data_IF_234362532949
#
_entry.id   IF_234362532949
#
_cell.length_a   1.000
_cell.length_b   1.000
_cell.length_c   1.000
_cell.angle_alpha   90.00
_cell.angle_beta   90.00
_cell.angle_gamma   90.00
#
_symmetry.space_group_name_H-M   'P 1'
#
loop_
_entity.id
_entity.type
_entity.pdbx_description
1 polymer ?
#
# COMPACT_ATOMS: atom_id res chain seq x y z
N UNK A 1 -11.95 19.23 -2.14
CA UNK A 1 -10.68 18.47 -2.32
C UNK A 1 -11.21 17.62 -3.89
N UNK A 2 -10.30 18.26 -4.85
CA UNK A 2 -10.30 16.66 -5.74
C UNK A 2 -9.99 15.99 -5.64
N UNK A 3 -10.11 14.92 -6.37
CA UNK A 3 -10.29 13.45 -6.95
C UNK A 3 -8.40 13.05 -7.28
N UNK A 4 -7.58 12.28 -6.68
CA UNK A 4 -6.75 11.80 -6.95
C UNK A 4 -6.31 12.01 -8.73
N UNK A 5 -5.64 12.61 -9.27
CA UNK A 5 -5.04 12.99 -10.55
C UNK A 5 -5.58 11.70 -12.05
N UNK A 6 -5.93 10.69 -11.64
CA UNK A 6 -5.90 9.58 -12.60
C UNK A 6 -6.93 8.50 -11.77
N UNK A 7 -7.94 9.22 -10.55
CA UNK A 7 -8.78 8.73 -10.25
C UNK A 7 -8.94 7.19 -9.40
N UNK A 8 -7.62 6.79 -9.13
CA UNK A 8 -7.40 5.57 -8.59
C UNK A 8 -8.12 5.77 -6.90
N UNK A 9 -8.99 5.16 -6.73
CA UNK A 9 -9.13 5.21 -5.55
C UNK A 9 -10.38 5.80 -5.02
N UNK A 10 -10.73 5.71 -3.97
CA UNK A 10 -12.12 6.48 -3.26
C UNK A 10 -11.17 7.36 -2.41
N UNK A 11 -11.46 8.56 -2.70
CA UNK A 11 -11.30 9.69 -1.48
C UNK A 11 -12.49 9.32 -0.27
N UNK A 12 -11.47 9.23 0.60
CA UNK A 12 -12.68 8.76 2.30
C UNK A 12 -12.33 9.76 3.22
N UNK A 13 -13.24 10.65 3.24
CA UNK A 13 -12.88 11.92 3.81
C UNK A 13 -12.99 11.42 5.09
N UNK A 14 -11.57 11.62 5.82
CA UNK A 14 -11.32 11.31 7.49
C UNK A 14 -11.98 10.11 8.41
N UNK A 15 -12.25 9.03 7.46
CA UNK A 15 -12.88 7.96 8.45
C UNK A 15 -12.19 7.59 9.28
N UNK A 16 -12.35 7.25 10.62
CA UNK A 16 -12.03 7.27 11.66
C UNK A 16 -11.36 5.90 11.99
N UNK A 17 -12.29 4.89 11.39
CA UNK A 17 -11.71 3.48 11.41
C UNK A 17 -11.61 2.61 10.27
N UNK A 18 -11.38 2.02 10.63
CA UNK A 18 -10.41 1.26 8.50
C UNK A 18 -12.07 0.35 8.15
N UNK A 19 -13.04 -0.16 8.61
CA UNK A 19 -14.13 -0.82 8.39
C UNK A 19 -14.65 0.67 7.67
N UNK A 20 -15.46 1.70 7.97
CA UNK A 20 -15.86 2.74 7.63
C UNK A 20 -15.17 2.58 5.92
N UNK A 21 -13.77 3.25 6.16
CA UNK A 21 -13.46 3.03 5.18
C UNK A 21 -13.47 2.19 3.78
N UNK A 22 -13.42 1.02 4.35
CA UNK A 22 -13.45 -0.26 3.46
C UNK A 22 -15.01 0.09 2.92
N UNK A 23 -16.27 0.14 3.59
CA UNK A 23 -17.08 0.37 3.52
C UNK A 23 -17.26 1.82 1.95
N UNK A 24 -16.75 2.71 2.64
CA UNK A 24 -17.18 3.66 1.62
C UNK A 24 -15.88 3.71 0.44
N UNK A 25 -15.09 2.73 0.12
CA UNK A 25 -13.63 2.36 -0.95
C UNK A 25 -14.70 1.14 -1.87
N UNK A 26 -15.87 0.65 -1.14
CA UNK A 26 -16.48 -0.13 -2.04
C UNK A 26 -15.67 -1.78 -1.70
N UNK A 27 -14.97 -2.04 -0.65
CA UNK A 27 -13.76 -3.21 -0.24
C UNK A 27 -14.12 -4.45 0.55
N UNK A 28 -15.10 -4.19 0.78
CA UNK A 28 -16.49 -4.70 1.69
C UNK A 28 -16.85 -6.27 1.31
N UNK A 29 -16.35 -6.60 0.32
CA UNK A 29 -16.36 -7.88 0.02
C UNK A 29 -15.29 -8.93 0.09
N UNK A 30 -15.75 -10.23 -0.01
CA UNK A 30 -15.37 -11.20 0.84
C UNK A 30 -14.38 -12.26 -0.66
N UNK A 31 -13.01 -12.69 -0.08
CA UNK A 31 -12.49 -13.46 -1.32
C UNK A 31 -13.08 -15.12 -0.52
N UNK A 32 -13.72 -15.78 -1.08
CA UNK A 32 -14.07 -17.15 -1.27
C UNK A 32 -12.78 -18.48 -1.95
N UNK A 33 -12.44 -19.07 -1.66
CA UNK A 33 -10.78 -20.48 -2.28
C UNK A 33 -12.27 -20.99 -2.83
N UNK A 34 -12.12 -21.55 -3.87
CA UNK A 34 -12.94 -22.38 -5.09
C UNK A 34 -12.22 -23.25 -5.78
N UNK A 35 -12.10 -24.93 -5.56
CA UNK A 35 -11.67 -25.58 -6.72
C UNK A 35 -11.87 -25.20 -8.30
N UNK A 36 -10.38 -25.76 -8.50
CA UNK A 36 -10.14 -25.39 -10.10
C UNK A 36 -10.25 -26.67 -11.01
N UNK A 37 -10.61 -26.71 -11.88
CA UNK A 37 -11.15 -27.81 -13.00
C UNK A 37 -10.95 -27.88 -14.35
N UNK A 38 -9.86 -28.77 -14.94
CA UNK A 38 -9.58 -28.84 -16.33
C UNK A 38 -10.36 -28.67 -17.00
N UNK A 39 -10.33 -28.30 -18.57
CA UNK A 39 -11.28 -28.49 -19.48
C UNK A 39 -12.02 -29.96 -19.68
N UNK A 40 -11.64 -30.67 -19.31
CA UNK A 40 -12.13 -32.39 -19.07
C UNK A 40 -12.94 -32.17 -18.22
N UNK A 41 -13.60 -31.57 -17.08
CA UNK A 41 -14.12 -31.48 -15.84
C UNK A 41 -13.26 -32.29 -14.59
N UNK A 42 -11.75 -32.72 -14.84
CA UNK A 42 -11.30 -33.43 -13.88
C UNK A 42 -10.20 -31.96 -12.75
N UNK A 43 -10.93 -32.07 -11.32
CA UNK A 43 -10.34 -31.30 -10.79
C UNK A 43 -8.65 -30.99 -10.67
N UNK A 44 -7.92 -29.83 -10.83
CA UNK A 44 -6.91 -29.55 -10.43
C UNK A 44 -6.10 -29.73 -9.12
N UNK A 45 -5.44 -30.68 -8.58
CA UNK A 45 -5.04 -30.57 -7.03
C UNK A 45 -3.97 -29.55 -6.79
N UNK A 46 -3.95 -29.58 -5.63
CA UNK A 46 -2.91 -28.38 -4.74
C UNK A 46 -2.72 -27.33 -5.96
N UNK A 47 -4.20 -26.39 -5.85
CA UNK A 47 -4.47 -25.48 -6.29
C UNK A 47 -5.70 -24.98 -6.44
N UNK A 48 -5.89 -23.58 -5.89
CA UNK A 48 -7.28 -22.73 -5.42
C UNK A 48 -7.38 -21.78 -6.34
N UNK A 49 -8.54 -21.54 -6.78
CA UNK A 49 -9.03 -20.15 -7.34
C UNK A 49 -9.39 -19.35 -5.60
N UNK A 50 -9.10 -18.01 -5.91
CA UNK A 50 -9.47 -16.91 -5.30
C UNK A 50 -10.88 -16.19 -6.29
N UNK A 51 -11.72 -15.87 -5.56
CA UNK A 51 -13.28 -15.76 -5.80
C UNK A 51 -13.56 -14.59 -5.26
N UNK A 52 -14.17 -13.28 -5.92
CA UNK A 52 -14.50 -12.29 -5.23
C UNK A 52 -16.14 -12.89 -5.02
N UNK A 53 -16.66 -12.80 -3.93
CA UNK A 53 -18.14 -13.22 -3.39
C UNK A 53 -18.99 -12.41 -4.56
N UNK A 54 -18.86 -11.14 -4.86
CA UNK A 54 -20.34 -10.09 -4.82
C UNK A 54 -19.83 -10.47 -6.80
N UNK A 55 -19.69 -10.62 -7.12
CA UNK A 55 -19.86 -10.93 -8.77
C UNK A 55 -18.72 -12.10 -9.50
N UNK A 56 -18.25 -12.83 -8.58
CA UNK A 56 -17.05 -14.33 -9.24
C UNK A 56 -16.76 -14.42 -9.67
N UNK A 57 -15.89 -13.18 -9.80
CA UNK A 57 -14.73 -12.80 -10.47
C UNK A 57 -13.60 -13.25 -10.19
N UNK A 58 -12.70 -14.21 -10.85
CA UNK A 58 -11.44 -14.75 -10.55
C UNK A 58 -10.05 -13.74 -10.22
N UNK A 59 -10.17 -13.85 -9.10
CA UNK A 59 -8.88 -12.82 -8.79
C UNK A 59 -7.24 -13.37 -8.71
N UNK A 60 -7.37 -14.28 -8.50
CA UNK A 60 -5.72 -15.24 -8.48
C UNK A 60 -5.95 -16.41 -8.78
N UNK A 61 -5.14 -17.59 -9.06
CA UNK A 61 -4.83 -18.79 -9.06
C UNK A 61 -3.57 -19.25 -8.07
N UNK A 62 -3.92 -19.67 -7.08
CA UNK A 62 -2.70 -19.98 -5.73
C UNK A 62 -3.18 -21.10 -5.43
N UNK A 63 -1.67 -21.66 -4.20
CA UNK A 63 -1.46 -22.97 -4.02
C UNK A 63 -2.77 -23.30 -2.73
N UNK A 64 -3.03 -24.29 -2.70
CA UNK A 64 -3.94 -24.82 -1.27
C UNK A 64 -3.51 -24.07 -0.05
N UNK A 65 -2.09 -24.30 -0.26
CA UNK A 65 -1.31 -23.84 1.30
C UNK A 65 -1.73 -22.28 1.50
N UNK A 66 -2.02 -21.29 -0.10
CA UNK A 66 -2.61 -20.09 0.23
C UNK A 66 -3.58 -19.50 1.42
N UNK A 67 -3.07 -18.77 2.70
CA UNK A 67 -4.17 -18.22 3.37
C UNK A 67 -5.03 -17.07 2.77
N UNK A 68 -6.10 -17.22 2.25
CA UNK A 68 -6.85 -15.91 2.19
C UNK A 68 -6.89 -15.05 3.39
N UNK A 69 -6.58 -13.77 3.38
CA UNK A 69 -6.45 -12.46 4.38
C UNK A 69 -7.30 -11.57 3.58
N UNK A 70 -8.89 -11.40 4.30
CA UNK A 70 -9.83 -10.97 4.28
C UNK A 70 -9.48 -9.12 3.85
N UNK A 71 -10.16 -8.37 3.33
CA UNK A 71 -10.03 -6.84 3.31
C UNK A 71 -10.08 -6.44 4.39
N UNK A 72 -11.03 -7.10 4.98
CA UNK A 72 -11.43 -6.36 6.62
C UNK A 72 -10.21 -6.90 7.79
N UNK A 73 -9.52 -8.03 7.33
CA UNK A 73 -8.86 -8.42 8.56
C UNK A 73 -7.39 -7.42 8.11
N UNK A 74 -7.24 -7.23 6.77
CA UNK A 74 -6.02 -6.33 6.93
C UNK A 74 -6.21 -5.50 6.85
N UNK A 75 -6.90 -4.53 7.26
CA UNK A 75 -7.05 -3.00 7.34
C UNK A 75 -7.74 -3.26 9.21
N UNK A 76 -8.50 -4.23 9.50
CA UNK A 76 -8.58 -4.29 10.69
C UNK A 76 -6.78 -4.28 11.53
N UNK A 77 -6.27 -4.91 11.16
CA UNK A 77 -5.16 -4.84 11.72
C UNK A 77 -4.28 -3.83 11.99
N UNK A 78 -4.51 -2.76 11.32
CA UNK A 78 -3.99 -1.53 10.88
C UNK A 78 -4.58 -0.68 12.19
N UNK A 79 -5.92 -0.66 12.45
CA UNK A 79 -6.61 -0.12 13.61
C UNK A 79 -5.79 -0.41 14.87
N UNK A 80 -5.51 -1.94 15.26
CA UNK A 80 -4.36 -1.95 15.97
C UNK A 80 -3.16 -1.65 15.94
N UNK A 81 -2.96 -1.05 15.14
CA UNK A 81 -1.70 -0.89 15.22
C UNK A 81 -1.34 0.33 15.05
N UNK A 82 -2.28 1.46 14.53
CA UNK A 82 -1.78 2.48 14.96
C UNK A 82 -2.37 3.86 16.09
N UNK A 83 -3.64 2.87 16.25
CA UNK A 83 -4.30 3.49 17.56
C UNK A 83 -4.69 4.75 17.72
N UNK A 84 -5.37 5.95 18.58
CA UNK A 84 -5.75 7.04 18.24
C UNK A 84 -5.06 7.89 16.88
N UNK A 85 -5.63 8.76 16.59
CA UNK A 85 -5.60 10.27 15.80
C UNK A 85 -5.03 9.83 14.42
N UNK A 86 -5.10 8.22 13.98
CA UNK A 86 -4.96 8.44 12.89
C UNK A 86 -6.32 8.73 11.90
N UNK A 87 -6.15 9.24 10.81
CA UNK A 87 -7.50 9.32 9.73
C UNK A 87 -7.13 8.56 8.08
N UNK A 88 -7.87 7.45 7.98
CA UNK A 88 -7.92 7.00 6.51
C UNK A 88 -8.12 7.75 5.28
N UNK A 89 -7.41 8.38 4.59
CA UNK A 89 -7.64 9.04 3.82
C UNK A 89 -8.16 8.93 2.24
N UNK A 90 -7.48 7.86 1.50
CA UNK A 90 -7.62 6.99 0.33
C UNK A 90 -7.84 5.65 0.52
N UNK A 91 -8.55 5.11 0.07
CA UNK A 91 -8.37 3.51 -0.37
C UNK A 91 -8.90 2.68 -2.09
N UNK A 92 -8.92 1.53 -1.91
CA UNK A 92 -9.06 1.64 -3.44
C UNK A 92 -8.11 -0.16 -4.17
N UNK A 93 -8.87 -0.55 -4.88
CA UNK A 93 -8.76 -1.60 -5.89
C UNK A 93 -7.80 -1.52 -7.16
N UNK A 94 -6.78 -2.34 -7.44
CA UNK A 94 -6.42 -2.25 -8.18
C UNK A 94 -6.47 -3.61 -9.56
N UNK A 95 -6.54 -3.61 -10.78
CA UNK A 95 -6.46 -5.28 -11.24
C UNK A 95 -7.54 -5.67 -11.40
N UNK A 96 -8.92 -5.19 -11.07
CA UNK A 96 -9.78 -5.73 -10.94
C UNK A 96 -10.25 -5.77 -9.58
N UNK A 97 -9.79 -5.66 -8.97
CA UNK A 97 -10.04 -6.29 -7.16
C UNK A 97 -9.02 -7.04 -6.93
N UNK A 98 -7.85 -7.35 -7.69
CA UNK A 98 -6.46 -8.75 -7.35
C UNK A 98 -5.51 -7.99 -6.14
N UNK A 99 -5.70 -6.48 -5.94
CA UNK A 99 -4.87 -6.00 -5.01
C UNK A 99 -5.85 -5.32 -5.20
N UNK A 100 -5.41 -4.83 -3.36
CA UNK A 100 -6.03 -3.51 -2.70
C UNK A 100 -5.18 -2.93 -1.31
N UNK A 101 -5.65 -1.80 -1.38
CA UNK A 101 -4.78 -0.59 -0.97
C UNK A 101 -5.35 0.33 0.22
N UNK A 102 -4.84 0.75 1.33
CA UNK A 102 -5.66 1.93 1.95
C UNK A 102 -4.36 2.44 2.24
N UNK A 103 -4.76 3.77 2.42
CA UNK A 103 -3.55 5.18 2.64
C UNK A 103 -4.54 5.69 3.86
N UNK A 104 -3.58 5.83 5.29
CA UNK A 104 -3.35 6.51 6.34
C UNK A 104 -2.74 7.89 6.72
N UNK A 105 -3.24 8.94 7.25
CA UNK A 105 -2.38 9.80 7.16
C UNK A 105 -2.25 9.39 8.91
N UNK A 106 -1.02 9.61 9.44
CA UNK A 106 -0.38 10.02 10.42
C UNK A 106 -0.75 11.17 11.05
N UNK A 107 -0.90 11.40 12.19
CA UNK A 107 -0.86 13.00 12.84
C UNK A 107 0.25 13.47 13.09
N UNK A 108 1.46 13.20 13.51
CA UNK A 108 3.02 13.35 13.33
C UNK A 108 2.64 14.29 12.26
N UNK A 109 3.84 15.71 12.25
CA UNK A 109 3.96 16.29 10.73
C UNK A 109 5.20 16.06 11.05
N UNK A 110 6.20 16.61 10.27
CA UNK A 110 7.94 16.35 9.99
C UNK A 110 8.43 17.96 9.48
N UNK A 111 9.03 18.12 9.67
CA UNK A 111 9.43 19.65 8.98
C UNK A 111 10.96 19.31 8.02
N UNK A 112 10.75 19.58 6.67
CA UNK A 112 12.23 18.81 6.19
C UNK A 112 12.17 20.06 5.10
N UNK A 113 13.21 21.12 4.83
CA UNK A 113 13.81 22.22 4.32
C UNK A 113 12.48 23.67 4.69
N UNK A 114 12.26 23.06 5.84
CA UNK A 114 10.76 24.49 5.85
C UNK A 114 9.90 24.03 5.22
N UNK A 115 9.34 23.22 4.82
CA UNK A 115 8.19 22.60 4.49
C UNK A 115 7.32 21.49 5.43
N UNK A 116 6.26 21.65 5.55
CA UNK A 116 5.60 20.72 6.35
C UNK A 116 5.37 18.98 5.26
N UNK A 117 5.89 18.26 5.78
CA UNK A 117 5.29 17.07 5.25
C UNK A 117 4.84 16.22 6.46
N UNK A 118 3.69 15.60 6.02
CA UNK A 118 3.15 14.59 6.00
C UNK A 118 2.94 13.05 5.97
N UNK A 119 3.58 12.07 6.83
CA UNK A 119 4.04 10.54 6.59
C UNK A 119 2.65 10.06 6.17
N UNK A 120 2.60 8.96 5.61
CA UNK A 120 1.26 8.27 5.22
C UNK A 120 1.27 6.76 5.79
N UNK A 121 0.98 6.06 6.23
CA UNK A 121 0.75 4.39 5.77
C UNK A 121 0.11 4.19 5.11
N UNK A 122 1.15 3.49 4.33
CA UNK A 122 0.19 2.60 3.47
C UNK A 122 0.03 1.01 3.86
N UNK A 123 -1.21 0.61 3.28
CA UNK A 123 -1.45 -0.57 3.81
C UNK A 123 -1.61 -1.51 1.97
N UNK A 124 -1.23 -2.35 2.06
CA UNK A 124 -1.32 -3.40 0.93
C UNK A 124 -1.39 -4.71 0.87
N UNK A 125 -2.59 -5.07 0.10
CA UNK A 125 -3.09 -6.40 0.46
C UNK A 125 -3.16 -7.12 -1.22
N UNK A 126 -2.66 -8.51 -1.47
CA UNK A 126 -3.19 -8.92 -2.88
C UNK A 126 -3.68 -10.27 -2.54
N UNK A 127 -4.84 -10.51 -3.57
CA UNK A 127 -5.58 -11.70 -3.52
C UNK A 127 -5.06 -12.35 -4.75
N UNK A 128 -4.29 -11.94 -5.58
CA UNK A 128 -3.42 -13.20 -6.61
C UNK A 128 -2.55 -13.88 -6.34
N UNK A 129 -1.41 -13.82 -5.37
CA UNK A 129 -0.89 -14.52 -5.13
C UNK A 129 0.90 -13.74 -5.11
N UNK A 130 0.71 -12.90 -5.61
CA UNK A 130 1.91 -11.97 -5.97
C UNK A 130 2.45 -11.39 -5.32
N UNK A 131 1.88 -11.07 -3.71
CA UNK A 131 2.09 -10.70 -2.48
C UNK A 131 2.10 -10.53 -1.53
N UNK A 132 2.62 -10.81 -0.54
CA UNK A 132 2.03 -10.62 0.76
C UNK A 132 1.43 -9.50 1.10
N UNK A 133 0.76 -9.32 2.47
CA UNK A 133 0.36 -7.91 3.43
C UNK A 133 1.07 -7.56 3.44
N UNK A 134 1.48 -6.16 3.03
CA UNK A 134 2.40 -4.59 3.25
C UNK A 134 1.96 -3.82 4.12
N UNK A 135 3.01 -3.36 4.79
CA UNK A 135 2.69 -1.98 5.81
C UNK A 135 4.03 -1.59 5.60
N UNK A 136 3.36 -0.08 5.03
CA UNK A 136 4.85 0.62 4.72
C UNK A 136 4.41 2.58 5.10
N UNK A 137 5.59 2.87 6.04
CA UNK A 137 5.66 4.15 6.35
C UNK A 137 6.50 5.28 4.79
N UNK A 138 5.52 5.81 4.42
CA UNK A 138 6.18 6.91 3.31
C UNK A 138 5.87 8.35 3.23
N UNK A 139 6.56 9.15 3.00
CA UNK A 139 5.94 10.76 2.64
C UNK A 139 5.04 10.92 1.24
N UNK A 140 5.18 10.17 0.46
CA UNK A 140 4.61 9.76 -0.65
C UNK A 140 2.86 10.26 -0.52
N UNK A 141 2.35 10.74 -0.78
CA UNK A 141 0.85 10.11 -0.96
C UNK A 141 0.32 9.62 -2.10
N UNK A 142 -0.65 8.53 -2.02
CA UNK A 142 -0.79 7.14 -3.29
C UNK A 142 -1.82 8.34 -4.17
N UNK A 143 -1.88 8.04 -4.84
CA UNK A 143 -2.84 9.11 -5.98
C UNK A 143 -2.65 8.02 -6.87
N UNK A 144 -2.02 7.27 -7.48
CA UNK A 144 -1.91 5.99 -8.90
C UNK A 144 -0.85 5.30 -8.53
N UNK A 145 -0.93 3.93 -9.70
CA UNK A 145 -0.21 2.94 -9.19
C UNK A 145 0.76 2.99 -9.39
N UNK A 146 1.79 4.38 -9.87
CA UNK A 146 3.24 4.58 -10.05
C UNK A 146 3.25 4.93 -8.62
N UNK A 147 2.63 5.99 -8.04
CA UNK A 147 2.96 6.29 -6.80
C UNK A 147 2.96 5.33 -5.84
N UNK A 148 1.76 4.40 -6.15
CA UNK A 148 2.08 3.60 -4.71
C UNK A 148 3.37 2.67 -5.07
N UNK A 149 3.68 1.77 -6.08
CA UNK A 149 4.34 1.56 -6.04
C UNK A 149 6.05 2.21 -5.98
N UNK A 150 5.91 3.53 -6.31
CA UNK A 150 7.15 4.65 -5.20
C UNK A 150 7.50 4.35 -4.01
N UNK A 151 5.80 4.63 -3.58
CA UNK A 151 5.92 4.66 -1.80
C UNK A 151 6.53 2.89 -1.20
N UNK A 152 5.74 2.05 -2.05
CA UNK A 152 6.01 0.58 -1.39
C UNK A 152 7.25 0.42 -1.74
N UNK A 153 8.00 0.98 -2.78
CA UNK A 153 9.53 0.44 -3.54
C UNK A 153 10.46 1.16 -3.08
N UNK A 154 10.40 2.49 -2.39
CA UNK A 154 11.22 2.84 -1.73
C UNK A 154 11.51 3.33 -0.57
N UNK A 155 10.31 2.26 0.49
CA UNK A 155 10.03 2.67 1.93
C UNK A 155 11.80 2.16 2.28
N UNK A 156 12.20 2.68 3.08
CA UNK A 156 13.27 1.86 3.98
C UNK A 156 12.76 0.82 4.56
N UNK A 157 12.09 1.38 5.45
CA UNK A 157 11.32 0.14 6.48
C UNK A 157 9.99 -0.42 6.25
N UNK A 158 9.50 -1.40 5.74
CA UNK A 158 8.05 -1.98 5.14
C UNK A 158 8.47 -3.16 6.23
N UNK A 159 6.99 -3.70 6.73
CA UNK A 159 6.57 -4.72 7.16
C UNK A 159 5.82 -5.78 6.24
N UNK A 160 6.25 -6.65 6.18
CA UNK A 160 5.70 -8.18 5.27
C UNK A 160 5.25 -9.00 5.60
N UNK A 161 4.07 -9.85 5.62
CA UNK A 161 3.46 -11.08 5.84
C UNK A 161 3.01 -11.68 4.51
N UNK A 162 3.47 -12.96 4.46
CA UNK A 162 3.29 -14.01 3.56
C UNK A 162 1.61 -14.82 3.73
N UNK A 163 0.89 -14.79 3.01
CA UNK A 163 -0.06 -15.29 2.79
C UNK A 163 -0.60 -16.68 3.70
N UNK A 164 0.63 -17.33 3.83
CA UNK A 164 0.85 -18.67 4.59
C UNK A 164 1.12 -18.78 5.82
N UNK A 165 1.51 -17.41 6.48
CA UNK A 165 1.11 -17.22 7.93
C UNK A 165 -0.27 -16.66 8.73
N UNK A 166 0.08 -16.50 10.03
CA UNK A 166 -1.27 -15.62 10.75
C UNK A 166 -0.84 -14.37 11.03
N UNK A 167 -1.67 -13.37 10.38
CA UNK A 167 -1.01 -12.19 9.99
C UNK A 167 -1.13 -11.39 11.35
N UNK A 168 -2.67 -11.50 12.13
CA UNK A 168 -2.86 -10.88 12.88
C UNK A 168 -1.78 -11.55 13.95
N UNK A 169 -1.42 -12.21 14.18
CA UNK A 169 -0.34 -12.65 15.06
C UNK A 169 0.80 -11.86 15.21
N UNK A 170 1.21 -11.19 13.86
CA UNK A 170 2.45 -10.19 13.87
C UNK A 170 2.01 -8.56 14.07
N UNK A 171 1.21 -8.61 14.60
CA UNK A 171 0.58 -6.79 14.69
C UNK A 171 2.22 -6.11 15.68
N UNK A 172 2.88 -6.90 16.50
CA UNK A 172 3.88 -6.76 17.46
C UNK A 172 5.20 -6.26 16.56
N UNK A 173 5.32 -7.46 15.48
CA UNK A 173 6.67 -7.33 14.41
C UNK A 173 6.51 -5.78 13.72
N UNK A 174 5.21 -5.81 13.23
CA UNK A 174 4.77 -4.58 12.47
C UNK A 174 4.83 -3.20 13.24
N UNK A 175 4.73 -3.16 14.36
CA UNK A 175 4.41 -1.94 15.65
C UNK A 175 6.30 -1.79 15.84
N UNK A 176 7.10 -2.33 15.94
CA UNK A 176 8.23 -2.31 15.74
C UNK A 176 8.82 -2.01 14.41
N UNK A 177 8.85 -2.27 13.83
CA UNK A 177 9.29 -1.98 11.93
C UNK A 177 8.50 -0.20 11.54
N UNK A 178 7.26 -0.31 12.67
CA UNK A 178 7.28 1.57 12.32
C UNK A 178 7.63 2.16 13.12
N UNK A 179 8.23 1.64 14.65
CA UNK A 179 9.09 2.58 15.37
C UNK A 179 10.10 3.05 14.61
N UNK A 180 10.92 1.94 14.03
CA UNK A 180 11.71 2.60 12.94
C UNK A 180 11.97 3.12 12.04
N UNK A 181 10.78 2.97 11.24
CA UNK A 181 10.53 3.90 9.95
C UNK A 181 10.14 5.59 10.74
N UNK A 182 9.49 5.76 11.64
CA UNK A 182 9.34 6.88 12.43
C UNK A 182 10.42 7.27 12.56
N UNK A 183 11.47 6.64 13.16
CA UNK A 183 13.20 7.38 13.26
C UNK A 183 13.63 7.82 12.16
N UNK A 184 13.45 6.69 11.32
CA UNK A 184 14.43 7.09 9.91
C UNK A 184 13.04 8.28 9.23
N UNK A 185 12.21 9.23 9.53
CA UNK A 185 11.59 10.37 9.05
C UNK A 185 12.12 11.28 9.56
N UNK A 186 12.49 11.52 10.99
CA UNK A 186 13.22 11.97 11.82
C UNK A 186 14.47 12.65 10.64
N UNK A 187 15.14 11.45 10.74
CA UNK A 187 16.27 11.39 9.90
C UNK A 187 16.40 11.86 8.20
N UNK A 188 15.43 11.32 7.64
CA UNK A 188 15.30 12.06 6.41
C UNK A 188 14.71 13.79 6.43
N UNK A 189 14.16 13.81 7.62
CA UNK A 189 13.89 15.79 7.76
C UNK A 189 15.10 15.90 7.91
N UNK A 190 16.56 15.38 8.51
CA UNK A 190 17.60 16.14 9.01
C UNK A 190 18.52 16.21 8.09
N UNK A 191 18.03 15.17 7.09
CA UNK A 191 19.20 15.23 5.69
C UNK A 191 18.15 15.65 4.66
N UNK A 192 17.26 16.52 4.43
CA UNK A 192 16.47 17.22 3.41
C UNK A 192 17.05 18.72 3.71
N UNK A 193 17.26 18.74 5.27
CA UNK A 193 17.85 19.79 6.19
C UNK A 193 19.28 20.71 5.42
N UNK A 194 20.05 19.07 5.60
CA UNK A 194 21.20 19.53 5.16
C UNK A 194 21.25 19.73 3.69
N UNK A 195 20.49 19.09 2.52
CA UNK A 195 20.55 19.30 1.31
C UNK A 195 19.68 20.96 0.89
N UNK A 196 18.90 21.11 1.62
CA UNK A 196 18.34 22.51 1.83
C UNK A 196 19.24 23.55 1.17
N UNK A 197 20.49 23.35 2.13
CA UNK A 197 21.83 24.53 2.35
C UNK A 197 22.51 24.42 1.28
N UNK A 198 22.68 22.74 0.14
CA UNK A 198 23.35 22.76 -0.95
C UNK A 198 22.91 23.77 -2.05
N UNK A 199 24.04 25.17 -2.31
CA UNK A 199 23.89 25.63 -3.62
C UNK A 199 23.77 24.95 -4.96
N UNK A 200 23.73 25.06 -5.74
CA UNK A 200 23.26 24.31 -7.03
C UNK A 200 23.62 24.97 -8.17
N UNK A 201 24.62 25.59 -8.88
CA UNK A 201 24.58 26.30 -10.06
C UNK A 201 23.90 25.98 -10.96
N UNK A 202 23.56 27.11 -12.12
CA UNK A 202 22.58 26.26 -12.92
C UNK A 202 22.91 25.22 -13.96
N UNK A 203 23.93 25.32 -14.41
CA UNK A 203 25.13 24.27 -15.22
C UNK A 203 24.61 22.88 -14.94
N UNK A 204 24.51 22.58 -13.29
CA UNK A 204 24.21 21.61 -12.58
C UNK A 204 23.00 21.34 -12.67
N UNK A 205 22.34 21.93 -12.59
CA UNK A 205 20.66 22.08 -12.55
C UNK A 205 20.04 21.27 -14.14
N UNK A 206 20.89 22.12 -15.19
CA UNK A 206 20.71 21.31 -16.15
C UNK A 206 20.97 20.53 -16.88
N UNK A 207 22.30 19.73 -16.30
CA UNK A 207 22.97 18.59 -16.59
C UNK A 207 21.75 17.57 -15.95
N UNK A 208 21.36 17.97 -14.46
CA UNK A 208 20.32 16.78 -13.76
C UNK A 208 18.82 16.88 -14.65
N UNK A 209 18.82 17.99 -15.25
CA UNK A 209 17.39 17.89 -15.86
C UNK A 209 17.60 17.24 -17.39
N UNK A 210 18.62 16.82 -18.44
CA UNK A 210 19.43 16.41 -19.24
C UNK A 210 19.08 14.67 -19.08
N UNK A 211 19.79 14.49 -17.45
CA UNK A 211 19.44 12.83 -17.49
C UNK A 211 18.02 12.28 -17.42
N UNK A 212 17.37 12.98 -17.06
CA UNK A 212 15.66 13.19 -16.93
C UNK A 212 14.73 13.17 -18.18
N UNK A 213 15.39 13.60 -19.08
CA UNK A 213 14.81 13.65 -20.21
C UNK A 213 15.31 12.79 -21.21
N UNK A 214 16.53 12.59 -21.26
CA UNK A 214 17.50 11.20 -22.09
C UNK A 214 16.95 9.99 -21.96
N UNK A 215 16.55 9.94 -20.80
CA UNK A 215 16.18 8.01 -20.03
C UNK A 215 14.72 8.24 -20.30
N UNK A 216 14.94 6.84 -21.50
CA UNK A 216 13.55 6.45 -22.47
C UNK A 216 12.70 5.57 -21.42
N UNK A 217 11.41 6.17 -20.68
CA UNK A 217 10.98 5.56 -20.23
C UNK A 217 10.32 4.15 -20.65
N UNK A 218 10.72 2.85 -19.88
CA UNK A 218 10.42 1.62 -20.18
C UNK A 218 9.00 1.39 -20.29
N UNK A 219 8.63 1.14 -21.42
CA UNK A 219 7.18 0.73 -21.41
C UNK A 219 7.05 -0.70 -19.84
N UNK A 220 6.18 -0.45 -19.93
CA UNK A 220 5.87 -1.40 -18.73
C UNK A 220 4.99 -2.32 -19.48
#
# INVERSE_FOLDING_TARGET
RETPWHGLGRIIMDAPASREALELAGLDWQVESRNIYSGTGAMIPGYRANVRSTDDAVLGVVSDRYRIVQNEEAFQFTDDLLGEGVTYETAGSLQGGKKVWMLARLPRKYLIAGDQVVPYLVIFNSHDGSSGVKVAMTPIRVVCQNTLNLALNTAKRSWTARHTENVLLRVQDARETLQLASNYMVELGNRGDELAHIDLSDHKVQELSLIHISEPTRPY
#
